data_IF_687424475502
#
_entry.id   IF_687424475502
#
_cell.length_a   1.000
_cell.length_b   1.000
_cell.length_c   1.000
_cell.angle_alpha   90.00
_cell.angle_beta   90.00
_cell.angle_gamma   90.00
#
_symmetry.space_group_name_H-M   'P 1'
#
loop_
_entity.id
_entity.type
_entity.pdbx_description
1 polymer ?
#
# COMPACT_ATOMS: atom_id res chain seq x y z
N UNK A 1 27.53 -6.83 1.96
CA UNK A 1 25.47 -7.42 2.40
C UNK A 1 25.12 -6.68 1.95
N UNK A 2 23.80 -6.92 1.07
CA UNK A 2 23.07 -6.00 0.46
C UNK A 2 22.41 -4.81 1.69
N UNK A 3 22.53 -3.58 1.65
CA UNK A 3 21.44 -2.65 2.32
C UNK A 3 20.13 -2.84 2.07
N UNK A 4 20.11 -3.05 1.06
CA UNK A 4 18.56 -3.26 0.65
C UNK A 4 17.86 -4.32 1.32
N UNK A 5 18.14 -5.51 2.06
CA UNK A 5 17.79 -6.31 2.45
C UNK A 5 17.56 -6.19 3.47
N UNK A 6 18.14 -5.21 4.18
CA UNK A 6 17.65 -4.78 5.95
C UNK A 6 16.99 -3.57 5.78
N UNK A 7 16.53 -3.01 4.71
CA UNK A 7 15.20 -2.00 4.72
C UNK A 7 14.18 -2.52 4.57
N UNK A 8 14.01 -3.72 3.35
CA UNK A 8 12.57 -3.91 2.83
C UNK A 8 12.29 -4.73 3.45
N UNK A 9 10.77 -4.86 4.04
CA UNK A 9 10.47 -5.87 4.54
C UNK A 9 10.08 -6.99 3.48
N UNK A 10 10.65 -8.13 4.09
CA UNK A 10 10.25 -9.51 3.23
C UNK A 10 8.86 -10.06 2.22
N UNK A 11 8.82 -10.33 1.42
CA UNK A 11 7.65 -10.38 0.48
C UNK A 11 6.29 -11.36 1.76
N UNK A 12 6.82 -12.78 2.04
CA UNK A 12 6.10 -13.41 2.89
C UNK A 12 5.75 -12.98 4.10
N UNK A 13 6.34 -11.80 4.82
CA UNK A 13 6.32 -11.12 6.15
C UNK A 13 5.47 -10.15 5.31
N UNK A 14 5.51 -9.82 4.55
CA UNK A 14 4.43 -8.30 3.92
C UNK A 14 2.95 -8.81 3.79
N UNK A 15 2.70 -10.35 3.08
CA UNK A 15 2.06 -11.02 2.77
C UNK A 15 1.23 -11.40 4.06
N UNK A 16 1.93 -12.08 5.18
CA UNK A 16 1.16 -12.08 6.56
C UNK A 16 0.49 -11.04 6.97
N UNK A 17 1.24 -9.54 7.07
CA UNK A 17 0.86 -8.56 7.40
C UNK A 17 -0.88 -8.76 6.90
N UNK A 18 -1.03 -8.36 5.49
CA UNK A 18 -2.11 -8.00 4.75
C UNK A 18 -3.16 -9.25 5.15
N UNK A 19 -2.86 -10.69 5.54
CA UNK A 19 -3.49 -11.79 5.81
C UNK A 19 -4.28 -11.30 6.82
N UNK A 20 -3.23 -10.80 8.42
CA UNK A 20 -3.97 -10.54 9.05
C UNK A 20 -4.93 -9.67 9.27
N UNK A 21 -5.04 -8.29 8.40
CA UNK A 21 -5.07 -7.53 8.28
C UNK A 21 -6.66 -7.75 7.51
N UNK A 22 -6.43 -8.79 7.15
CA UNK A 22 -7.86 -9.12 6.66
C UNK A 22 -8.26 -8.82 5.08
N UNK A 23 -6.72 -8.17 4.51
CA UNK A 23 -6.82 -7.40 3.33
C UNK A 23 -6.19 -8.53 1.98
N UNK A 24 -7.75 -9.57 2.00
CA UNK A 24 -7.54 -10.93 0.88
C UNK A 24 -9.07 -10.73 0.06
N UNK A 25 -10.18 -10.61 0.22
CA UNK A 25 -11.43 -10.42 0.04
C UNK A 25 -12.03 -9.29 -0.60
N UNK A 26 -12.79 -9.21 -1.51
CA UNK A 26 -14.06 -8.26 -0.91
C UNK A 26 -13.35 -6.69 -0.84
N UNK A 27 -11.81 -6.88 -1.25
CA UNK A 27 -11.11 -5.49 -1.18
C UNK A 27 -11.54 -3.83 -1.98
N UNK A 28 -12.80 -4.44 -2.84
CA UNK A 28 -12.35 -3.11 -3.93
C UNK A 28 -13.36 -2.38 -2.93
N UNK A 29 -13.57 -1.05 -3.37
CA UNK A 29 -14.29 0.02 -2.45
C UNK A 29 -13.73 -0.01 -0.86
N UNK A 30 -12.79 -0.57 -0.64
CA UNK A 30 -12.34 -0.51 0.77
C UNK A 30 -11.09 0.27 0.73
N UNK A 31 -10.93 1.36 1.65
CA UNK A 31 -9.52 2.28 1.88
C UNK A 31 -8.33 1.77 2.40
N UNK A 32 -7.36 1.63 1.55
CA UNK A 32 -5.74 1.37 2.59
C UNK A 32 -5.16 2.42 2.77
N UNK A 33 -4.10 2.55 3.64
CA UNK A 33 -3.47 3.70 3.58
C UNK A 33 -1.76 2.89 4.30
N UNK A 34 -0.78 3.12 3.37
CA UNK A 34 0.35 2.93 3.65
C UNK A 34 1.19 3.94 4.21
N UNK A 35 1.74 4.32 5.92
CA UNK A 35 2.80 5.25 6.21
C UNK A 35 4.04 5.10 5.91
N UNK A 36 4.86 5.69 5.32
CA UNK A 36 6.04 5.44 5.08
C UNK A 36 6.46 4.19 3.93
N UNK A 37 5.77 4.37 2.32
CA UNK A 37 5.17 3.24 1.54
C UNK A 37 7.01 3.17 0.91
N UNK A 38 8.18 3.88 0.92
CA UNK A 38 9.41 3.24 0.71
C UNK A 38 9.16 3.52 -0.69
N UNK A 39 9.85 2.29 -1.29
CA UNK A 39 9.88 2.06 -2.68
C UNK A 39 8.39 1.23 -3.43
N UNK A 40 7.90 0.86 -2.52
CA UNK A 40 6.09 0.47 -2.82
C UNK A 40 6.12 -1.28 -2.49
N UNK A 41 7.35 -2.01 -1.19
CA UNK A 41 7.26 -2.71 -1.22
C UNK A 41 6.22 -3.68 -0.98
N UNK A 42 5.87 -3.03 0.01
CA UNK A 42 3.74 -3.51 0.60
C UNK A 42 3.21 -3.23 -0.50
N UNK A 43 3.19 -1.94 -0.77
CA UNK A 43 1.96 -1.50 -1.57
C UNK A 43 2.01 -2.02 -2.88
N UNK A 44 3.22 -2.84 -3.41
CA UNK A 44 2.89 -3.19 -5.15
C UNK A 44 1.93 -5.09 -4.57
N UNK A 45 2.55 -5.45 -3.14
CA UNK A 45 1.60 -6.32 -3.00
C UNK A 45 0.11 -6.21 -2.66
N UNK A 46 -0.44 -5.10 -2.07
CA UNK A 46 -1.40 -4.48 -1.92
C UNK A 46 -2.07 -3.84 -3.45
N UNK A 47 -1.43 -3.41 -4.10
CA UNK A 47 -2.28 -3.28 -5.48
C UNK A 47 -2.72 -4.65 -6.48
N UNK A 48 -1.46 -5.39 -6.19
CA UNK A 48 -1.81 -6.79 -6.50
C UNK A 48 -3.03 -7.70 -6.04
N UNK A 49 -2.98 -8.06 -5.02
CA UNK A 49 -4.08 -8.25 -4.08
C UNK A 49 -5.55 -7.87 -4.78
N UNK A 50 -5.38 -6.31 -4.81
CA UNK A 50 -6.59 -5.39 -5.06
C UNK A 50 -6.84 -5.85 -6.70
N UNK A 51 -6.06 -5.96 -7.53
CA UNK A 51 -6.60 -5.90 -8.61
C UNK A 51 -7.24 -7.46 -9.59
N UNK A 52 -5.99 -8.53 -8.53
CA UNK A 52 -6.53 -9.86 -8.47
C UNK A 52 -7.91 -9.99 -7.95
N UNK A 53 -7.88 -9.89 -7.21
CA UNK A 53 -9.42 -9.86 -6.19
C UNK A 53 -10.61 -9.29 -7.33
N UNK A 54 -10.47 -7.73 -7.29
CA UNK A 54 -11.40 -7.28 -8.22
C UNK A 54 -11.51 -8.07 -9.76
N UNK A 55 -10.43 -8.41 -10.22
CA UNK A 55 -11.09 -9.40 -11.50
C UNK A 55 -12.18 -10.87 -11.15
N UNK A 56 -11.39 -11.39 -10.14
CA UNK A 56 -11.95 -12.58 -9.41
C UNK A 56 -13.41 -11.82 -9.27
N UNK A 57 -13.76 -11.02 -8.96
CA UNK A 57 -15.34 -10.45 -8.57
C UNK A 57 -16.01 -9.76 -9.72
N UNK A 58 -15.27 -9.51 -10.75
CA UNK A 58 -15.82 -9.13 -12.02
C UNK A 58 -15.94 -8.01 -12.52
N UNK A 59 -14.99 -6.96 -12.00
CA UNK A 59 -14.90 -5.94 -12.61
C UNK A 59 -14.18 -5.86 -13.41
N UNK A 60 -14.53 -4.65 -14.02
CA UNK A 60 -13.96 -4.18 -15.61
C UNK A 60 -12.55 -3.71 -15.22
N UNK A 61 -11.67 -3.64 -16.42
CA UNK A 61 -10.11 -2.81 -16.40
C UNK A 61 -10.43 -1.61 -16.30
N UNK A 62 -11.39 -0.87 -16.46
CA UNK A 62 -11.85 0.54 -16.40
C UNK A 62 -11.93 0.66 -14.75
N UNK A 63 -13.20 -0.08 -14.44
CA UNK A 63 -13.76 -0.01 -12.93
C UNK A 63 -12.10 -0.14 -12.08
N UNK A 64 -11.39 -1.19 -12.44
CA UNK A 64 -10.26 -1.48 -11.26
C UNK A 64 -9.08 -0.39 -10.93
N UNK A 65 -9.21 0.66 -12.94
CA UNK A 65 -8.07 1.72 -12.70
C UNK A 65 -8.94 2.55 -11.93
N UNK A 66 -10.29 2.89 -11.66
CA UNK A 66 -11.17 4.33 -11.05
C UNK A 66 -10.70 3.66 -9.21
N UNK A 67 -10.96 2.06 -9.29
CA UNK A 67 -10.55 1.77 -7.86
C UNK A 67 -9.75 2.09 -7.07
N UNK A 68 -8.22 1.30 -7.89
CA UNK A 68 -6.94 2.08 -7.69
C UNK A 68 -6.83 3.68 -7.06
N UNK A 69 -7.37 4.34 -8.14
CA UNK A 69 -7.05 5.88 -8.01
C UNK A 69 -8.13 6.19 -6.32
N UNK A 70 -9.14 5.20 -5.64
CA UNK A 70 -9.67 5.38 -5.22
C UNK A 70 -9.56 4.91 -4.10
N UNK A 71 -8.55 4.17 -3.43
CA UNK A 71 -9.15 3.37 -2.78
C UNK A 71 -7.95 2.18 -1.75
N UNK A 72 -6.36 3.15 -3.12
CA UNK A 72 -5.43 2.84 -2.48
C UNK A 72 -4.44 3.98 -1.99
N UNK A 73 -3.85 4.42 -1.23
CA UNK A 73 -3.03 5.23 -0.62
C UNK A 73 -2.00 5.03 0.24
N UNK A 74 -0.56 6.03 -0.26
CA UNK A 74 0.57 5.87 0.66
C UNK A 74 1.42 7.56 0.70
N UNK A 75 2.39 7.13 1.41
CA UNK A 75 3.52 8.04 1.91
C UNK A 75 4.63 8.04 1.87
N UNK A 76 5.36 8.82 1.36
CA UNK A 76 6.83 9.11 1.63
C UNK A 76 7.69 10.22 1.40
N UNK A 77 8.89 10.62 2.20
CA UNK A 77 9.23 11.90 2.45
C UNK A 77 10.26 11.94 2.06
N UNK A 78 11.06 11.10 0.99
CA UNK A 78 12.49 10.69 0.37
C UNK A 78 11.86 11.07 -1.06
N UNK A 79 12.45 11.87 -1.52
CA UNK A 79 12.09 11.97 -3.35
C UNK A 79 12.58 10.75 -3.97
N UNK A 80 13.42 10.49 -4.07
CA UNK A 80 14.25 9.25 -4.70
C UNK A 80 13.35 7.75 -4.48
N UNK A 81 12.86 7.46 -3.38
CA UNK A 81 12.11 6.31 -2.83
C UNK A 81 10.70 6.85 -3.75
N UNK A 82 10.18 7.98 -3.50
CA UNK A 82 8.84 8.15 -3.61
C UNK A 82 8.37 7.92 -5.37
N UNK A 83 10.04 8.47 -5.99
CA UNK A 83 9.94 8.13 -7.35
C UNK A 83 9.79 7.11 -7.79
N UNK A 84 10.58 5.91 -6.62
CA UNK A 84 11.28 4.46 -7.47
C UNK A 84 9.81 4.00 -6.81
N UNK A 85 9.08 4.39 -5.91
CA UNK A 85 7.97 3.35 -5.93
C UNK A 85 6.36 3.76 -6.53
N UNK A 86 6.31 4.95 -7.36
CA UNK A 86 5.26 5.45 -8.33
C UNK A 86 6.08 4.19 -9.70
N UNK A 87 7.21 4.09 -10.36
CA UNK A 87 7.87 3.50 -11.15
C UNK A 87 7.42 2.07 -10.55
N UNK A 88 7.51 1.58 -9.83
CA UNK A 88 7.02 0.25 -9.40
C UNK A 88 5.90 -0.03 -9.79
N UNK A 89 4.79 0.97 -9.29
CA UNK A 89 3.33 0.60 -9.01
C UNK A 89 3.28 1.08 -10.62
N UNK A 90 3.21 1.69 -11.41
CA UNK A 90 3.29 1.63 -13.14
C UNK A 90 3.88 0.56 -13.69
N UNK A 91 5.02 -0.52 -13.12
CA UNK A 91 5.24 -1.44 -13.62
C UNK A 91 4.21 -2.71 -13.25
N UNK A 92 3.46 -2.46 -12.43
CA UNK A 92 2.34 -3.63 -11.89
C UNK A 92 1.38 -2.58 -12.91
N UNK A 93 0.77 -1.86 -12.84
CA UNK A 93 -0.26 -1.76 -13.88
C UNK A 93 -0.11 -2.17 -15.28
N UNK A 94 1.30 -1.98 -16.21
CA UNK A 94 1.49 -2.39 -17.14
C UNK A 94 1.39 -3.74 -17.15
N UNK A 95 2.15 -4.90 -16.29
CA UNK A 95 1.99 -6.06 -16.39
C UNK A 95 0.28 -6.53 -16.33
N UNK A 96 -0.89 -5.83 -15.83
CA UNK A 96 -1.86 -6.06 -16.36
C UNK A 96 -2.91 -5.55 -17.12
N UNK A 97 -2.04 -4.44 -18.20
CA UNK A 97 -2.36 -3.76 -18.79
C UNK A 97 -3.86 -2.80 -18.75
N UNK A 98 -3.56 -2.16 -17.55
CA UNK A 98 -4.48 -1.40 -17.15
C UNK A 98 -4.26 0.39 -17.79
N UNK A 99 -3.12 0.16 -18.46
CA UNK A 99 -2.86 1.76 -18.90
C UNK A 99 -1.95 2.56 -17.31
N UNK A 100 -2.72 4.07 -18.20
CA UNK A 100 -2.46 4.75 -16.70
C UNK A 100 -2.86 5.11 -15.23
N UNK A 101 -2.52 4.81 -13.98
CA UNK A 101 -3.02 4.81 -12.84
C UNK A 101 -2.97 6.11 -12.17
N UNK A 102 -3.48 7.24 -12.13
CA UNK A 102 -2.88 8.11 -10.84
C UNK A 102 -2.98 8.01 -9.70
N UNK A 103 -1.54 7.54 -9.00
CA UNK A 103 -1.53 6.70 -7.71
C UNK A 103 -1.72 7.85 -6.25
N UNK A 104 -2.66 7.76 -5.58
CA UNK A 104 -2.42 8.32 -4.34
C UNK A 104 -1.41 7.97 -3.44
N UNK A 105 0.01 8.55 -3.71
CA UNK A 105 1.00 8.46 -3.32
C UNK A 105 1.23 10.10 -2.97
N UNK A 106 1.69 10.47 -1.33
CA UNK A 106 2.13 11.21 -1.36
C UNK A 106 3.34 11.76 -0.49
N UNK A 107 3.64 12.52 -1.68
CA UNK A 107 5.31 12.68 -1.09
C UNK A 107 5.10 13.92 -0.08
N UNK A 108 5.91 13.55 1.04
CA UNK A 108 5.77 13.97 2.43
C UNK A 108 5.39 13.39 3.55
N UNK A 109 5.38 14.57 4.93
CA UNK A 109 5.00 13.91 5.71
C UNK A 109 3.24 13.24 6.34
N UNK A 110 2.57 12.31 5.72
CA UNK A 110 1.62 12.54 6.48
C UNK A 110 1.05 13.11 8.08
N UNK A 111 2.05 13.06 8.89
CA UNK A 111 1.83 13.69 9.93
C UNK A 111 1.48 15.18 9.95
N UNK A 112 2.42 15.61 8.86
CA UNK A 112 2.63 17.24 8.79
C UNK A 112 1.32 17.24 7.72
N UNK A 113 0.40 16.64 7.26
CA UNK A 113 -0.74 16.79 6.02
C UNK A 113 -1.25 15.69 5.87
N UNK A 114 -1.96 14.92 7.06
CA UNK A 114 -2.75 13.74 6.96
C UNK A 114 -3.97 13.84 5.90
N UNK A 115 -4.14 12.62 5.32
CA UNK A 115 -5.19 12.74 4.61
C UNK A 115 -6.73 13.14 5.00
N UNK A 116 -7.45 13.53 4.67
CA UNK A 116 -9.01 13.97 5.20
C UNK A 116 -10.14 12.95 4.57
N UNK A 117 -9.41 11.19 4.81
CA UNK A 117 -10.41 10.26 4.57
C UNK A 117 -10.17 9.03 5.54
N UNK A 118 -11.49 8.48 5.52
CA UNK A 118 -11.30 7.46 6.63
C UNK A 118 -11.05 5.93 6.00
N UNK A 119 -9.92 5.23 6.60
CA UNK A 119 -9.56 3.77 5.54
C UNK A 119 -9.96 3.15 6.58
N UNK A 120 -9.90 2.09 6.07
CA UNK A 120 -10.89 0.71 6.65
C UNK A 120 -9.54 -0.42 7.17
N UNK A 121 -8.23 0.21 6.29
CA UNK A 121 -6.87 -0.67 6.66
C UNK A 121 -6.29 0.58 6.82
N UNK A 122 -4.91 0.47 7.55
CA UNK A 122 -3.79 0.95 7.63
C UNK A 122 -3.08 0.05 7.99
N UNK A 123 -1.35 0.23 6.99
CA UNK A 123 -0.41 -0.60 6.93
C UNK A 123 0.68 0.23 7.36
N UNK A 124 2.06 0.14 8.27
CA UNK A 124 3.44 0.86 7.96
C UNK A 124 4.32 -0.63 8.63
N UNK A 125 5.55 -0.11 8.14
CA UNK A 125 6.51 -0.84 8.63
C UNK A 125 8.14 -0.27 8.40
N UNK A 126 7.98 1.04 9.85
CA UNK A 126 8.98 1.94 10.07
C UNK A 126 9.94 1.18 10.27
N UNK A 127 11.61 0.90 9.29
CA UNK A 127 12.35 0.29 9.93
C UNK A 127 12.98 0.55 11.17
N UNK A 128 13.12 1.60 11.91
CA UNK A 128 13.68 1.83 12.98
C UNK A 128 12.53 1.47 14.31
N UNK A 129 11.20 1.19 14.24
CA UNK A 129 10.48 0.44 15.55
C UNK A 129 10.51 -0.92 15.24
N UNK A 130 10.93 -1.20 16.39
CA UNK A 130 10.89 -3.11 16.35
C UNK A 130 9.64 -3.57 15.93
N UNK A 131 9.35 -4.89 15.38
CA UNK A 131 8.25 -5.61 15.58
C UNK A 131 7.16 -5.33 16.39
N UNK A 132 7.44 -5.52 17.55
CA UNK A 132 6.57 -5.34 18.78
C UNK A 132 5.64 -4.21 17.96
N UNK A 133 6.49 -3.31 18.45
CA UNK A 133 5.47 -1.65 18.40
C UNK A 133 5.22 -1.21 17.58
N UNK A 134 5.51 -1.97 16.12
CA UNK A 134 4.65 -2.19 15.02
C UNK A 134 3.44 -2.43 15.21
N UNK A 135 3.60 -3.77 15.56
CA UNK A 135 2.16 -4.53 15.48
C UNK A 135 1.70 -3.66 16.63
N UNK A 136 1.77 -2.85 17.79
CA UNK A 136 0.94 -2.27 18.52
C UNK A 136 0.38 -0.82 17.98
N UNK A 137 1.23 -0.77 17.26
CA UNK A 137 0.73 1.08 16.26
C UNK A 137 -0.09 0.58 14.90
N UNK A 138 -0.18 -0.51 14.51
CA UNK A 138 -1.17 -0.85 13.71
C UNK A 138 -2.23 -1.22 14.55
N UNK A 139 -2.41 -1.70 15.26
CA UNK A 139 -3.72 -2.00 16.58
C UNK A 139 -4.19 -0.66 16.69
N UNK A 140 -3.33 0.41 17.01
CA UNK A 140 -4.12 1.58 17.67
C UNK A 140 -4.38 2.43 16.55
N UNK A 141 -3.58 2.20 15.34
CA UNK A 141 -4.72 3.03 13.90
C UNK A 141 -6.02 1.95 13.86
N UNK A 142 -5.91 1.05 14.02
CA UNK A 142 -7.39 0.45 13.52
C UNK A 142 -8.45 0.50 14.41
N UNK A 143 -8.17 0.59 16.22
CA UNK A 143 -9.28 0.71 16.42
C UNK A 143 -9.73 2.49 16.90
N UNK A 144 -8.84 3.03 16.41
CA UNK A 144 -9.15 4.65 16.01
C UNK A 144 -10.29 4.55 14.90
N UNK A 145 -10.30 3.75 13.81
CA UNK A 145 -11.34 4.01 13.12
C UNK A 145 -12.75 3.08 13.23
#
# INVERSE_FOLDING_TARGET
MDIRCQQFTKEYIANEMLDLLGYRKSVYGKKILENSCGEGNILCLVVERYIQNAYEEGYSREAIVLGLESDIYGAEIVKTTYDKCIENLDNIAKKYDLGKVRWNIFYGDVLARPFNIKFEYVIGNPPYISYRNLEKEVRDFIKKE
#
